data_IF_674070057804
#
_entry.id   IF_674070057804
#
_cell.length_a   1.000
_cell.length_b   1.000
_cell.length_c   1.000
_cell.angle_alpha   90.00
_cell.angle_beta   90.00
_cell.angle_gamma   90.00
#
_symmetry.space_group_name_H-M   'P 1'
#
loop_
_entity.id
_entity.type
_entity.pdbx_description
1 polymer ?
#
# COMPACT_ATOMS: atom_id res chain seq x y z
N UNK A 1 7.25 -14.23 5.39
CA UNK A 1 7.52 -13.89 6.14
C UNK A 1 6.28 -13.36 6.87
N UNK A 2 5.36 -13.32 6.08
CA UNK A 2 3.78 -12.46 6.71
C UNK A 2 2.95 -13.88 7.91
N UNK A 3 3.23 -15.03 7.61
CA UNK A 3 2.90 -16.20 8.43
C UNK A 3 3.19 -16.06 10.32
N UNK A 4 4.64 -15.53 9.83
CA UNK A 4 5.50 -15.51 10.88
C UNK A 4 5.15 -13.73 12.06
N UNK A 5 3.98 -12.83 11.30
CA UNK A 5 3.51 -11.82 11.96
C UNK A 5 1.96 -11.66 12.59
N UNK A 6 1.93 -11.51 14.09
CA UNK A 6 0.83 -11.14 14.54
C UNK A 6 -0.26 -10.13 13.39
N UNK A 7 -1.14 -10.23 13.84
CA UNK A 7 -2.28 -8.87 13.99
C UNK A 7 -2.85 -8.60 15.24
N UNK A 8 -2.39 -6.86 15.89
CA UNK A 8 -3.11 -6.66 17.29
C UNK A 8 -4.35 -6.83 16.93
N UNK A 9 -5.27 -6.92 17.87
CA UNK A 9 -6.53 -6.69 18.35
C UNK A 9 -7.22 -5.22 17.80
N UNK A 10 -6.29 -4.29 17.96
CA UNK A 10 -6.54 -2.82 17.67
C UNK A 10 -6.47 -2.78 16.59
N UNK A 11 -5.93 -3.33 15.68
CA UNK A 11 -5.66 -3.10 14.58
C UNK A 11 -6.53 -3.97 13.49
N UNK A 12 -6.82 -5.46 13.98
CA UNK A 12 -7.84 -5.64 13.84
C UNK A 12 -9.28 -5.26 13.38
N UNK A 13 -9.60 -4.74 14.89
CA UNK A 13 -10.49 -3.76 14.91
C UNK A 13 -11.24 -2.80 14.06
N UNK A 14 -9.72 -1.75 13.76
CA UNK A 14 -9.66 -0.83 12.93
C UNK A 14 -10.29 -1.40 11.21
N UNK A 15 -9.36 -2.60 10.89
CA UNK A 15 -10.00 -3.04 10.08
C UNK A 15 -11.44 -3.36 9.36
N UNK A 16 -12.16 -4.26 10.77
CA UNK A 16 -13.45 -4.33 11.11
C UNK A 16 -14.11 -3.02 10.91
N UNK A 17 -14.16 -2.28 11.70
CA UNK A 17 -14.58 -0.63 11.25
C UNK A 17 -14.51 -0.01 10.08
N UNK A 18 -13.69 -0.13 9.08
CA UNK A 18 -13.76 -0.22 8.08
C UNK A 18 -14.92 -0.70 6.98
N UNK A 19 -15.18 -1.68 7.12
CA UNK A 19 -15.91 -2.66 6.90
C UNK A 19 -15.36 -4.11 6.50
N UNK A 20 -14.11 -4.69 6.76
CA UNK A 20 -13.61 -5.58 6.45
C UNK A 20 -14.14 -6.81 7.13
N UNK A 21 -14.75 -8.03 7.01
CA UNK A 21 -14.73 -9.11 7.77
C UNK A 21 -13.26 -9.68 7.93
N UNK A 22 -13.23 -10.67 9.40
CA UNK A 22 -12.44 -10.92 9.74
C UNK A 22 -11.62 -12.15 8.92
N UNK A 23 -12.59 -12.88 7.78
CA UNK A 23 -11.44 -13.91 6.65
C UNK A 23 -11.47 -13.16 5.50
N UNK A 24 -12.20 -12.01 5.59
CA UNK A 24 -11.43 -10.87 3.92
C UNK A 24 -9.58 -10.46 4.41
N UNK A 25 -10.30 -10.10 5.97
CA UNK A 25 -8.49 -9.76 6.65
C UNK A 25 -7.74 -10.67 6.77
N UNK A 26 -8.11 -11.61 6.87
CA UNK A 26 -6.69 -13.02 6.73
C UNK A 26 -6.55 -13.67 4.93
N UNK A 27 -7.77 -13.03 3.92
CA UNK A 27 -7.62 -13.31 2.86
C UNK A 27 -6.41 -12.20 2.47
N UNK A 28 -6.58 -10.75 2.87
CA UNK A 28 -5.51 -9.87 2.42
C UNK A 28 -4.36 -10.10 3.07
N UNK A 29 -3.90 -11.03 3.88
CA UNK A 29 -3.14 -11.22 4.55
C UNK A 29 -2.30 -9.94 5.83
N UNK A 30 -3.43 -8.86 5.82
CA UNK A 30 -3.09 -8.03 6.97
C UNK A 30 -2.53 -8.36 8.13
N UNK A 31 -1.71 -7.56 8.36
CA UNK A 31 -0.91 -7.80 9.62
C UNK A 31 0.06 -6.64 10.58
N UNK A 32 0.18 -6.23 11.91
CA UNK A 32 0.34 -5.68 12.69
C UNK A 32 2.77 -5.63 12.29
N UNK A 33 3.31 -4.17 12.16
CA UNK A 33 4.36 -3.98 12.14
C UNK A 33 4.54 -4.49 13.22
N UNK A 34 5.64 -5.43 13.80
CA UNK A 34 6.06 -6.40 15.37
C UNK A 34 7.30 -5.23 15.46
N UNK A 35 6.96 -4.65 17.16
CA UNK A 35 8.03 -3.83 18.05
C UNK A 35 9.06 -4.96 18.17
N UNK A 36 9.12 -6.14 18.47
CA UNK A 36 10.07 -7.12 19.09
C UNK A 36 10.05 -8.44 18.21
N UNK A 37 11.26 -9.24 18.35
CA UNK A 37 11.49 -10.05 17.89
C UNK A 37 12.16 -10.18 16.39
N UNK A 38 12.10 -9.33 15.67
CA UNK A 38 12.80 -8.63 14.28
C UNK A 38 13.97 -9.73 14.09
N UNK A 39 14.92 -9.58 14.78
CA UNK A 39 15.93 -10.63 14.03
C UNK A 39 15.56 -12.09 14.10
N UNK A 40 14.84 -12.43 15.03
CA UNK A 40 14.89 -13.98 15.25
C UNK A 40 13.69 -14.06 13.74
N UNK A 41 12.98 -13.52 13.44
CA UNK A 41 11.71 -13.52 12.34
C UNK A 41 12.68 -13.54 11.52
N UNK A 42 13.55 -12.94 11.12
CA UNK A 42 14.73 -12.42 10.01
C UNK A 42 15.42 -13.59 9.42
N UNK A 43 16.02 -14.28 10.67
CA UNK A 43 17.06 -15.57 10.84
C UNK A 43 15.98 -16.98 10.44
N UNK A 44 14.48 -16.51 11.29
CA UNK A 44 14.12 -18.02 10.54
C UNK A 44 13.35 -18.18 9.29
N UNK A 45 12.98 -16.58 8.30
CA UNK A 45 13.37 -16.68 7.06
C UNK A 45 14.26 -16.86 6.07
N UNK A 46 15.29 -16.84 6.60
CA UNK A 46 16.97 -17.39 6.26
C UNK A 46 16.79 -19.09 6.38
N UNK A 47 16.76 -19.19 7.41
CA UNK A 47 16.88 -20.60 7.77
C UNK A 47 16.14 -22.21 7.06
N UNK A 48 14.89 -21.22 6.84
CA UNK A 48 13.46 -21.85 5.46
C UNK A 48 14.12 -21.91 4.30
N UNK A 49 15.53 -21.49 3.46
CA UNK A 49 15.91 -21.16 2.44
C UNK A 49 15.39 -20.07 1.75
N UNK A 50 14.35 -19.03 2.34
CA UNK A 50 13.38 -17.67 1.49
C UNK A 50 15.55 -16.89 1.42
N UNK A 51 15.33 -15.93 0.15
CA UNK A 51 16.26 -15.20 0.12
C UNK A 51 15.34 -13.69 0.37
N UNK A 52 16.30 -13.05 0.76
CA UNK A 52 15.91 -11.61 1.42
C UNK A 52 16.44 -10.66 0.87
N UNK A 53 17.56 -11.10 0.11
CA UNK A 53 18.45 -9.44 -1.09
C UNK A 53 17.29 -9.28 -1.68
N UNK A 54 17.09 -8.25 -2.48
CA UNK A 54 16.94 -7.42 -2.94
C UNK A 54 14.90 -7.19 -2.91
N UNK A 55 14.45 -7.71 -1.94
CA UNK A 55 13.49 -7.79 -0.93
C UNK A 55 12.86 -6.09 -0.32
N UNK A 56 12.70 -5.51 -1.22
CA UNK A 56 12.15 -4.11 0.09
C UNK A 56 12.00 -4.32 1.27
N UNK A 57 12.57 -2.85 1.90
CA UNK A 57 12.48 -3.21 3.46
C UNK A 57 13.55 -3.74 4.11
N UNK A 58 14.10 -5.48 3.48
CA UNK A 58 15.18 -6.00 4.20
C UNK A 58 16.70 -5.74 3.56
N UNK A 59 17.66 -5.16 4.58
CA UNK A 59 18.76 -4.96 4.49
C UNK A 59 19.78 -5.49 5.56
N UNK A 60 21.41 -5.31 5.52
CA UNK A 60 22.23 -5.37 6.00
C UNK A 60 22.06 -4.60 7.08
N UNK A 61 22.66 -4.86 8.19
CA UNK A 61 22.80 -3.73 9.22
C UNK A 61 24.54 -4.19 9.65
N UNK A 62 24.84 -3.52 10.52
CA UNK A 62 26.45 -2.81 10.81
C UNK A 62 27.16 -4.41 11.13
N UNK A 63 26.23 -5.44 11.31
CA UNK A 63 27.32 -6.45 11.69
C UNK A 63 27.11 -7.19 10.61
N UNK A 64 26.38 -6.59 9.30
CA UNK A 64 26.94 -7.79 8.15
C UNK A 64 25.53 -8.65 7.99
N UNK A 65 24.67 -8.71 9.25
CA UNK A 65 23.93 -9.43 9.21
C UNK A 65 21.97 -8.75 8.61
N UNK A 66 21.74 -9.52 8.18
CA UNK A 66 20.04 -9.27 7.64
C UNK A 66 19.10 -8.74 8.09
N UNK A 67 18.28 -8.02 8.51
CA UNK A 67 17.48 -7.66 9.30
C UNK A 67 16.43 -6.81 8.42
N UNK A 68 15.06 -6.48 8.61
CA UNK A 68 14.25 -5.50 8.40
C UNK A 68 13.72 -4.03 8.64
N UNK A 69 13.35 -3.35 8.40
CA UNK A 69 13.47 -1.93 8.40
C UNK A 69 11.94 -2.20 9.47
N UNK A 70 11.54 -2.29 10.56
CA UNK A 70 10.85 -2.33 11.51
C UNK A 70 11.16 -1.36 12.34
N UNK A 71 10.38 -0.41 12.79
CA UNK A 71 10.83 0.22 13.70
C UNK A 71 9.60 0.91 14.80
N UNK A 72 9.42 0.91 16.16
CA UNK A 72 8.80 2.01 16.97
C UNK A 72 8.28 3.35 16.05
N UNK A 73 8.99 3.68 15.16
CA UNK A 73 8.16 4.79 14.59
C UNK A 73 7.36 4.60 13.30
N UNK A 74 7.34 3.70 12.76
CA UNK A 74 6.86 3.00 11.25
C UNK A 74 5.61 1.49 11.95
N UNK A 75 5.33 1.83 13.33
CA UNK A 75 4.19 1.15 13.97
C UNK A 75 2.94 1.37 13.00
N UNK A 76 2.18 0.02 12.80
CA UNK A 76 0.96 0.17 12.00
C UNK A 76 0.62 -0.93 11.56
N UNK A 77 -0.43 -0.99 10.54
CA UNK A 77 -1.42 -1.69 9.91
C UNK A 77 0.14 -2.28 7.97
N UNK A 78 0.57 -3.54 8.56
CA UNK A 78 1.33 -4.02 7.12
C UNK A 78 0.17 -4.25 6.28
N UNK A 79 0.23 -3.71 4.92
CA UNK A 79 -0.66 -3.37 3.65
C UNK A 79 0.00 -4.17 2.72
N UNK A 80 0.10 -5.48 2.00
CA UNK A 80 0.40 -5.66 1.11
C UNK A 80 -0.17 -5.72 -0.48
N UNK A 81 0.61 -5.04 -0.77
CA UNK A 81 0.35 -4.37 -2.42
C UNK A 81 0.46 -5.73 -3.55
N UNK A 82 -0.42 -5.93 -4.00
CA UNK A 82 -0.72 -7.26 -5.11
C UNK A 82 -0.36 -6.49 -6.61
N UNK A 83 0.14 -7.39 -7.38
CA UNK A 83 0.04 -7.42 -9.03
C UNK A 83 -1.10 -7.97 -9.45
N UNK A 84 -1.33 -7.79 -10.47
CA UNK A 84 -2.50 -8.56 -11.51
C UNK A 84 -2.03 -9.92 -11.31
N UNK A 85 -1.37 -10.76 -11.25
CA UNK A 85 -1.33 -11.59 -10.65
C UNK A 85 -1.46 -12.55 -9.45
N UNK A 86 -2.10 -11.14 -8.31
CA UNK A 86 -2.13 -11.74 -7.09
C UNK A 86 -0.54 -11.58 -6.37
N UNK A 87 0.55 -12.00 -7.05
CA UNK A 87 1.52 -11.78 -5.84
C UNK A 87 2.22 -10.62 -4.91
N UNK A 88 2.52 -10.40 -4.08
CA UNK A 88 2.70 -9.54 -3.15
C UNK A 88 4.52 -9.06 -3.93
N UNK A 89 3.97 -7.56 -4.53
CA UNK A 89 5.13 -6.71 -5.03
C UNK A 89 5.88 -6.14 -3.93
N UNK A 90 5.17 -5.74 -2.77
CA UNK A 90 5.56 -4.90 -1.64
C UNK A 90 4.35 -4.59 -0.81
N UNK A 91 4.76 -3.53 0.95
CA UNK A 91 4.37 -3.10 1.52
C UNK A 91 3.82 -1.55 1.77
N UNK A 92 2.52 -1.35 2.01
CA UNK A 92 2.64 -0.29 2.64
C UNK A 92 2.30 -0.37 4.06
N UNK A 93 2.65 1.01 4.97
CA UNK A 93 2.25 0.55 6.08
C UNK A 93 1.04 1.83 6.72
N UNK A 94 0.26 1.45 6.93
CA UNK A 94 -0.49 2.53 7.38
C UNK A 94 -0.29 2.28 8.72
N UNK A 95 -0.02 3.60 9.15
CA UNK A 95 0.93 4.26 10.30
C UNK A 95 -0.01 4.29 11.68
N UNK A 96 -0.12 3.85 12.62
CA UNK A 96 -0.48 4.11 13.93
C UNK A 96 -0.46 5.92 14.23
N UNK A 97 0.62 6.15 14.30
CA UNK A 97 0.60 8.11 14.17
C UNK A 97 0.84 8.61 12.87
N UNK A 98 0.39 9.60 12.72
CA UNK A 98 1.13 10.55 11.36
C UNK A 98 2.25 10.92 11.63
N UNK A 99 2.85 10.98 10.63
CA UNK A 99 4.69 10.93 10.71
C UNK A 99 4.97 12.04 9.28
N UNK A 100 5.39 13.15 10.00
CA UNK A 100 5.46 14.33 8.59
C UNK A 100 4.49 14.09 8.28
N UNK A 101 2.90 14.19 8.43
CA UNK A 101 1.92 14.64 7.45
C UNK A 101 1.70 13.23 6.81
N UNK A 102 2.17 12.04 6.66
CA UNK A 102 2.22 11.02 5.84
C UNK A 102 1.72 9.85 7.21
N UNK A 103 0.52 9.58 6.84
CA UNK A 103 -0.50 8.28 7.08
C UNK A 103 -0.28 7.39 6.65
N UNK A 104 0.66 7.10 5.54
CA UNK A 104 0.88 5.90 4.63
C UNK A 104 2.56 6.14 4.45
N UNK A 105 3.08 5.07 4.08
CA UNK A 105 4.86 4.68 4.19
C UNK A 105 4.86 3.64 3.65
N UNK A 106 6.07 3.80 2.68
CA UNK A 106 6.56 2.43 2.05
C UNK A 106 7.26 1.48 2.87
N UNK A 107 7.46 0.32 2.61
CA UNK A 107 8.40 -0.40 3.64
C UNK A 107 9.47 -0.76 2.55
N UNK A 108 10.32 0.08 2.76
CA UNK A 108 11.33 0.38 1.84
C UNK A 108 12.95 0.57 2.71
N UNK A 109 14.18 -0.08 2.32
CA UNK A 109 15.44 0.00 2.88
C UNK A 109 16.52 0.69 2.11
N UNK A 110 15.74 1.80 0.63
CA UNK A 110 16.97 1.92 0.04
C UNK A 110 17.81 3.05 0.77
N UNK A 111 17.73 3.06 1.92
CA UNK A 111 18.64 3.84 2.76
C UNK A 111 20.06 2.97 3.57
N UNK A 112 19.62 2.35 3.58
CA UNK A 112 20.53 0.84 4.12
C UNK A 112 21.58 0.48 3.71
N UNK A 113 22.53 -0.12 3.49
CA UNK A 113 23.27 -1.50 3.11
C UNK A 113 22.92 -2.66 2.13
N UNK A 114 22.81 -2.98 1.50
CA UNK A 114 22.14 -3.56 0.45
C UNK A 114 20.14 -3.72 0.77
N UNK A 115 19.91 -2.22 0.75
CA UNK A 115 18.47 -2.17 0.74
C UNK A 115 18.35 -1.83 -0.23
N UNK A 116 16.71 -2.14 -0.61
CA UNK A 116 16.28 -1.37 -2.07
C UNK A 116 15.02 -0.85 -1.74
N UNK A 117 14.74 0.14 -2.80
CA UNK A 117 13.09 0.85 -2.83
C UNK A 117 12.20 -0.27 -2.98
N UNK A 118 11.14 0.20 -2.61
CA UNK A 118 9.79 -0.52 -2.67
C UNK A 118 9.16 -0.58 -4.29
N UNK A 119 9.51 0.53 -5.33
CA UNK A 119 9.11 0.98 -6.58
C UNK A 119 7.68 1.92 -6.16
N UNK A 120 7.09 2.11 -5.86
CA UNK A 120 5.71 2.36 -5.21
C UNK A 120 4.61 1.29 -6.64
N UNK A 121 4.61 -0.16 -6.58
CA UNK A 121 4.11 -1.06 -7.57
C UNK A 121 2.76 -0.77 -7.13
N UNK A 122 1.80 -0.58 -8.13
CA UNK A 122 0.57 -0.35 -8.63
C UNK A 122 -0.48 -1.53 -7.44
N UNK A 123 -1.47 -2.15 -7.06
CA UNK A 123 -2.45 -2.53 -6.32
C UNK A 123 -3.72 -3.10 -7.16
N UNK A 124 -3.61 -4.39 -7.56
CA UNK A 124 -4.94 -4.66 -8.34
C UNK A 124 -5.19 -5.32 -7.64
N UNK A 125 -6.67 -5.33 -7.51
CA UNK A 125 -7.84 -6.15 -6.79
C UNK A 125 -9.02 -6.72 -7.78
N UNK A 126 -9.50 -7.39 -7.79
CA UNK A 126 -10.51 -7.92 -8.66
C UNK A 126 -10.51 -8.57 -9.68
N UNK A 127 -11.37 -8.72 -10.83
CA UNK A 127 -11.14 -9.78 -11.86
C UNK A 127 -10.18 -8.86 -12.52
N UNK A 128 -9.46 -9.61 -13.91
CA UNK A 128 -8.68 -8.84 -14.75
C UNK A 128 -8.88 -8.62 -15.44
N UNK A 129 -10.44 -9.59 -16.19
CA UNK A 129 -11.36 -9.26 -17.14
C UNK A 129 -12.75 -8.67 -17.19
N UNK A 130 -12.68 -7.95 -16.12
CA UNK A 130 -13.82 -6.79 -16.10
C UNK A 130 -13.91 -6.02 -17.10
N UNK A 131 -14.92 -5.44 -17.29
CA UNK A 131 -15.29 -4.41 -18.48
C UNK A 131 -15.04 -3.06 -17.68
N UNK A 132 -15.78 -3.12 -16.45
CA UNK A 132 -15.46 -1.36 -15.96
C UNK A 132 -14.78 -1.49 -14.87
N UNK A 133 -13.39 -0.54 -14.39
CA UNK A 133 -12.61 -0.62 -13.78
C UNK A 133 -12.48 0.41 -13.16
N UNK A 134 -12.24 0.70 -11.69
CA UNK A 134 -11.89 1.77 -10.75
C UNK A 134 -10.48 1.95 -10.77
N UNK A 135 -10.48 3.25 -10.75
CA UNK A 135 -8.62 4.06 -10.01
C UNK A 135 -8.61 4.47 -9.89
N UNK A 136 -8.27 4.44 -8.03
CA UNK A 136 -7.96 5.15 -6.89
C UNK A 136 -6.63 5.02 -6.08
N UNK A 137 -6.97 5.70 -5.16
CA UNK A 137 -5.78 5.83 -4.23
C UNK A 137 -6.02 5.17 -2.96
N UNK A 138 -4.83 4.69 -2.73
CA UNK A 138 -4.43 3.93 -1.20
C UNK A 138 -5.50 2.09 -1.92
N UNK A 139 -3.79 1.36 -1.47
CA UNK A 139 -4.55 0.14 -1.65
C UNK A 139 -5.05 -0.62 -0.56
N UNK A 140 -5.72 -0.04 0.37
CA UNK A 140 -6.64 -0.80 1.79
C UNK A 140 -7.96 0.19 1.25
N UNK A 141 -8.17 1.59 0.76
CA UNK A 141 -9.23 1.94 0.11
C UNK A 141 -9.77 1.55 -0.68
N UNK A 142 -9.29 0.47 -1.60
CA UNK A 142 -9.38 0.00 -3.17
C UNK A 142 -10.36 -1.65 -2.84
N UNK A 143 -9.27 -1.97 -2.12
CA UNK A 143 -9.29 -3.22 -0.89
C UNK A 143 -10.89 -3.22 -0.38
N UNK A 144 -11.07 -2.18 0.49
CA UNK A 144 -12.42 -2.00 0.99
C UNK A 144 -13.59 -1.95 -0.12
N UNK A 145 -13.55 -1.09 -0.82
CA UNK A 145 -14.38 -0.72 -2.07
C UNK A 145 -14.74 -2.00 -3.04
N UNK A 146 -13.45 -2.70 -2.97
CA UNK A 146 -13.64 -4.18 -3.89
C UNK A 146 -15.12 -4.88 -3.30
N UNK A 147 -14.69 -5.06 -2.16
CA UNK A 147 -15.53 -5.68 -0.73
C UNK A 147 -16.75 -5.65 -1.11
N UNK A 148 -16.84 -4.15 -1.27
CA UNK A 148 -18.49 -3.61 -0.31
C UNK A 148 -18.78 -3.17 -1.78
N UNK A 149 -18.44 -3.38 -3.17
CA UNK A 149 -19.18 -3.52 -4.33
C UNK A 149 -19.18 -4.61 -5.26
N UNK A 150 -17.80 -5.47 -5.12
CA UNK A 150 -17.55 -6.50 -6.25
C UNK A 150 -16.64 -6.19 -7.02
N UNK A 151 -16.72 -4.83 -7.55
CA UNK A 151 -15.94 -4.41 -8.97
C UNK A 151 -14.43 -4.30 -8.59
N UNK A 152 -13.66 -4.31 -9.73
CA UNK A 152 -12.64 -4.39 -9.87
C UNK A 152 -11.60 -2.72 -9.18
N UNK A 153 -10.32 -2.71 -8.73
CA UNK A 153 -10.18 -1.41 -8.08
C UNK A 153 -8.27 -1.90 -9.13
N UNK A 154 -7.73 -0.91 -9.25
CA UNK A 154 -6.61 -0.66 -9.57
C UNK A 154 -5.80 0.59 -8.47
N UNK A 155 -5.21 0.49 -7.31
CA UNK A 155 -5.10 1.40 -6.37
C UNK A 155 -3.36 1.88 -6.92
N UNK A 156 -3.24 3.35 -6.62
CA UNK A 156 -1.73 3.86 -6.33
C UNK A 156 -2.01 4.04 -5.63
N UNK A 157 -0.58 4.50 -4.97
CA UNK A 157 -0.14 5.22 -3.56
C UNK A 157 -0.58 7.03 -3.08
N UNK A 158 -1.00 7.18 -4.33
CA UNK A 158 -1.66 8.94 -4.15
C UNK A 158 -1.51 9.18 -5.56
N UNK A 159 -2.31 10.53 -6.06
CA UNK A 159 -2.77 11.21 -7.18
C UNK A 159 -1.22 11.05 -7.77
N UNK A 160 -0.05 11.42 -7.08
CA UNK A 160 1.49 12.07 -8.37
C UNK A 160 1.92 10.45 -8.12
N UNK A 161 1.66 9.21 -8.20
CA UNK A 161 2.36 8.28 -7.72
C UNK A 161 1.88 7.29 -8.96
N UNK A 162 1.71 8.02 -10.45
CA UNK A 162 1.35 6.96 -11.48
C UNK A 162 2.13 6.70 -12.49
N UNK A 163 3.36 6.30 -12.15
CA UNK A 163 4.63 5.70 -13.39
C UNK A 163 4.38 4.82 -13.54
N UNK A 164 4.14 3.50 -12.47
CA UNK A 164 3.42 2.16 -12.64
C UNK A 164 2.24 1.95 -13.60
N UNK A 165 1.57 2.87 -13.26
CA UNK A 165 0.21 2.59 -13.94
C UNK A 165 -0.11 2.45 -15.58
N UNK A 166 0.36 2.82 -16.08
CA UNK A 166 0.65 2.48 -17.40
C UNK A 166 0.76 1.30 -17.98
N UNK A 167 1.75 0.35 -17.63
CA UNK A 167 1.71 -1.01 -17.90
C UNK A 167 0.72 -1.82 -17.59
N UNK A 168 0.10 -1.76 -16.29
CA UNK A 168 -1.00 -1.82 -15.76
C UNK A 168 -2.38 -2.18 -16.47
N UNK A 169 -2.66 -0.36 -17.21
CA UNK A 169 -3.36 -0.17 -18.17
C UNK A 169 -3.50 -1.00 -19.15
N UNK A 170 -2.27 -0.86 -20.16
CA UNK A 170 -2.26 -1.49 -21.47
C UNK A 170 -2.56 -3.00 -21.36
N UNK A 171 -1.88 -4.04 -20.34
CA UNK A 171 -2.01 -5.25 -20.06
C UNK A 171 -3.56 -5.28 -20.05
N UNK A 172 -4.29 -4.22 -19.07
CA UNK A 172 -6.07 -4.58 -18.95
C UNK A 172 -6.86 -3.85 -20.49
N UNK A 173 -6.26 -2.96 -21.22
CA UNK A 173 -6.70 -2.99 -22.22
C UNK A 173 -7.06 -4.22 -23.26
N UNK A 174 -5.76 -4.89 -23.46
CA UNK A 174 -5.36 -5.83 -23.96
C UNK A 174 -6.26 -6.87 -24.33
N UNK A 175 -7.37 -6.92 -22.70
CA UNK A 175 -8.10 -7.87 -22.58
C UNK A 175 -9.63 -7.39 -22.25
N UNK A 176 -10.41 -7.16 -21.63
CA UNK A 176 -11.65 -6.55 -21.68
C UNK A 176 -12.06 -5.62 -21.19
N UNK A 177 -11.30 -4.30 -21.04
CA UNK A 177 -11.55 -3.41 -20.04
C UNK A 177 -11.83 -2.77 -21.44
N UNK A 178 -13.07 -1.87 -20.76
CA UNK A 178 -13.81 -1.55 -21.84
C UNK A 178 -13.95 0.59 -21.28
N UNK A 179 -14.65 0.61 -19.87
CA UNK A 179 -14.33 1.57 -19.21
C UNK A 179 -13.62 1.58 -18.14
N UNK A 180 -13.15 2.99 -17.60
CA UNK A 180 -11.92 3.32 -16.60
C UNK A 180 -12.67 4.49 -15.96
N UNK A 181 -13.19 4.15 -14.73
CA UNK A 181 -13.46 5.37 -13.92
C UNK A 181 -12.30 5.58 -12.92
N UNK A 182 -12.21 7.10 -12.56
CA UNK A 182 -11.84 7.56 -11.73
C UNK A 182 -12.35 7.99 -10.23
N UNK A 183 -11.57 7.16 -9.41
CA UNK A 183 -12.49 6.93 -8.06
C UNK A 183 -11.52 7.79 -7.03
N UNK A 184 -11.08 8.92 -7.26
CA UNK A 184 -10.19 9.25 -6.13
C UNK A 184 -11.06 10.21 -5.44
N UNK A 185 -10.46 10.78 -4.28
CA UNK A 185 -10.75 11.48 -3.68
C UNK A 185 -11.19 12.87 -4.43
N UNK A 186 -12.22 13.28 -3.47
CA UNK A 186 -12.67 14.43 -3.92
C UNK A 186 -12.24 15.98 -2.86
N UNK A 187 -11.11 15.63 -2.69
CA UNK A 187 -10.68 16.87 -1.27
C UNK A 187 -10.26 18.24 -2.07
N UNK A 188 -11.57 18.35 -3.73
CA UNK A 188 -11.49 19.61 -3.75
C UNK A 188 -11.58 20.82 -2.87
N UNK A 189 -12.24 20.57 -1.71
CA UNK A 189 -12.19 21.63 -0.73
C UNK A 189 -10.56 22.04 0.14
N UNK A 190 -9.57 21.92 -1.74
CA UNK A 190 -8.87 22.79 -0.47
C UNK A 190 -9.22 24.10 -0.09
N UNK A 191 -9.18 24.62 1.04
CA UNK A 191 -9.42 26.29 1.66
C UNK A 191 -8.07 26.99 0.38
N UNK A 192 -8.39 27.35 -0.72
CA UNK A 192 -7.53 27.89 -1.33
C UNK A 192 -8.19 29.29 -0.85
N UNK A 193 -7.14 29.96 0.10
CA UNK A 193 -7.03 31.66 0.64
C UNK A 193 -7.44 32.19 -0.69
N UNK A 194 -8.33 32.96 -0.87
CA UNK A 194 -8.21 33.88 -1.37
C UNK A 194 -7.83 34.98 -0.95
N UNK A 195 -6.58 35.67 -1.32
CA UNK A 195 -5.81 36.76 -1.08
C UNK A 195 -6.66 38.27 -1.70
N UNK A 196 -7.79 38.04 -2.23
CA UNK A 196 -8.98 39.43 -2.76
C UNK A 196 -8.73 39.39 -3.97
N UNK A 197 -7.35 39.34 -4.24
CA UNK A 197 -7.22 39.36 -5.93
C UNK A 197 -7.97 38.40 -7.11
N UNK A 198 -9.50 38.94 -7.22
CA UNK A 198 -9.90 37.51 -8.16
C UNK A 198 -9.73 37.89 -9.35
N UNK A 199 -8.64 38.68 -10.08
CA UNK A 199 -7.96 38.62 -11.53
C UNK A 199 -6.65 37.76 -11.29
N UNK A 200 -7.02 36.73 -10.27
CA UNK A 200 -5.23 35.95 -10.18
C UNK A 200 -5.79 34.89 -9.13
N UNK A 201 -6.74 34.70 -9.08
CA UNK A 201 -7.27 33.16 -7.80
C UNK A 201 -8.19 32.35 -8.58
N UNK A 202 -7.23 31.05 -8.99
CA UNK A 202 -8.04 30.25 -9.42
C UNK A 202 -9.18 29.67 -9.11
N UNK A 203 -9.73 30.02 -7.61
CA UNK A 203 -10.90 29.57 -6.87
C UNK A 203 -12.35 30.59 -7.30
N UNK A 204 -11.44 31.29 -7.51
CA UNK A 204 -12.92 32.50 -7.93
C UNK A 204 -12.95 32.72 -9.33
N UNK A 205 -12.19 31.84 -10.41
CA UNK A 205 -12.53 31.79 -11.81
C UNK A 205 -13.13 30.59 -12.06
N UNK A 206 -13.67 29.71 -10.78
CA UNK A 206 -14.21 28.51 -11.43
C UNK A 206 -16.41 28.75 -10.84
#
# INVERSE_FOLDING_TARGET
>A
MLSLLPLNDKHQEDLKKRGLTKEQIEIQRYRSVPLFGIKNMVQKLLESGQTVKGVPGFYEDQDGKWTINFTSKNSGILIPIRSMEGKIQGFQIRLDQVMEGRKYIWLSSVKFQNGVSSGSPVHVIGSLDAEQIYLTEGALKGTIAHYLSGDTFICVAGVNQYRNLKPVLETLKSRHLQHLYEAYDMDKKMKVYCDGDSEKCDACQR
#
